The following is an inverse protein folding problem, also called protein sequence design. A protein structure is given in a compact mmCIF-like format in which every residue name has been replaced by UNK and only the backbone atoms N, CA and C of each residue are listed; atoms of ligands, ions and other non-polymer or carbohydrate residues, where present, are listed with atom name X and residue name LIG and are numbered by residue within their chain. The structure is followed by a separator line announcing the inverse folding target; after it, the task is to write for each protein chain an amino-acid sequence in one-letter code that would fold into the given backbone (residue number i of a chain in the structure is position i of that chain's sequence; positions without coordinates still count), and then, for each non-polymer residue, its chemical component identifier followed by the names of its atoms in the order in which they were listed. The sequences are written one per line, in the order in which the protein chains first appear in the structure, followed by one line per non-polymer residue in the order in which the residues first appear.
data_IF_517054777544
#
_entry.id   IF_517054777544
#
_cell.length_a   1.000
_cell.length_b   1.000
_cell.length_c   1.000
_cell.angle_alpha   90.00
_cell.angle_beta   90.00
_cell.angle_gamma   90.00
#
_symmetry.space_group_name_H-M   'P 1'
#
loop_
_entity.id
_entity.type
_entity.pdbx_description
1 polymer ?
#
# COMPACT_ATOMS: atom_id res chain seq x y z
N UNK A 1 -56.35 72.73 6.36
CA UNK A 1 -56.51 70.89 6.94
C UNK A 1 -57.17 70.86 5.37
N UNK A 2 -56.89 69.99 4.35
CA UNK A 2 -56.81 68.87 3.57
C UNK A 2 -55.91 68.24 3.11
N UNK A 3 -55.76 66.93 3.57
CA UNK A 3 -55.14 66.07 3.16
C UNK A 3 -55.71 65.21 2.45
N UNK A 4 -55.26 65.22 0.65
CA UNK A 4 -55.88 64.42 0.01
C UNK A 4 -54.66 62.80 0.14
N UNK A 5 -55.45 62.07 0.73
CA UNK A 5 -54.61 60.63 0.59
C UNK A 5 -54.41 60.34 -0.92
N UNK A 6 -53.16 59.96 -0.74
CA UNK A 6 -52.64 58.85 -2.27
C UNK A 6 -53.29 57.87 -1.51
N UNK A 7 -53.91 57.10 -2.34
CA UNK A 7 -53.86 55.62 -2.67
C UNK A 7 -53.27 55.01 -2.73
N UNK A 8 -52.64 53.95 -1.89
CA UNK A 8 -52.13 53.21 -1.97
C UNK A 8 -52.69 51.63 -2.51
N UNK A 9 -53.26 51.39 -3.53
CA UNK A 9 -53.52 50.31 -4.06
C UNK A 9 -53.05 49.33 -4.45
N UNK A 10 -52.77 48.53 -3.53
CA UNK A 10 -52.09 47.32 -3.19
C UNK A 10 -53.11 46.06 -4.51
N UNK A 11 -52.37 46.06 -5.54
CA UNK A 11 -52.47 45.59 -6.59
C UNK A 11 -51.57 44.05 -5.85
N UNK A 12 -52.77 43.57 -5.55
CA UNK A 12 -52.22 41.82 -5.04
C UNK A 12 -52.59 41.16 -6.98
N UNK A 13 -51.54 41.70 -7.85
CA UNK A 13 -51.93 40.78 -8.61
C UNK A 13 -51.81 39.31 -8.66
N UNK A 14 -53.15 38.53 -9.10
CA UNK A 14 -53.41 36.98 -8.47
C UNK A 14 -52.48 36.61 -9.38
N UNK A 15 -51.54 36.18 -8.47
CA UNK A 15 -50.43 35.38 -8.48
C UNK A 15 -51.02 34.37 -9.68
N UNK A 16 -50.93 34.18 -10.78
CA UNK A 16 -50.61 32.88 -11.62
C UNK A 16 -50.54 31.39 -10.64
N UNK A 17 -51.20 30.08 -11.02
CA UNK A 17 -50.77 29.18 -9.82
C UNK A 17 -49.20 28.74 -10.43
N UNK A 18 -48.71 29.07 -9.17
CA UNK A 18 -47.52 28.38 -9.58
C UNK A 18 -47.04 26.62 -9.88
N UNK A 19 -46.66 26.57 -11.37
CA UNK A 19 -46.50 25.35 -11.23
C UNK A 19 -45.88 24.13 -10.04
N UNK A 20 -46.46 23.01 -9.95
CA UNK A 20 -45.91 22.02 -9.32
C UNK A 20 -44.94 21.23 -9.14
N UNK A 21 -43.77 21.83 -9.88
CA UNK A 21 -42.41 21.46 -10.07
C UNK A 21 -41.32 21.84 -9.81
N UNK A 22 -42.10 23.49 -9.49
CA UNK A 22 -41.26 24.73 -9.19
C UNK A 22 -41.57 24.41 -7.64
N UNK A 23 -39.95 24.63 -7.33
CA UNK A 23 -39.72 24.78 -5.79
C UNK A 23 -39.85 26.08 -4.97
N UNK A 24 -40.26 26.64 -3.72
CA UNK A 24 -40.67 27.45 -3.32
C UNK A 24 -39.59 28.35 -3.34
N UNK A 25 -38.63 28.79 -2.94
CA UNK A 25 -37.37 29.86 -3.07
C UNK A 25 -36.69 29.87 -4.41
N UNK A 26 -37.81 29.50 -6.06
CA UNK A 26 -36.94 29.71 -7.37
C UNK A 26 -38.55 30.34 -7.50
N UNK A 27 -38.28 31.73 -8.58
CA UNK A 27 -38.85 32.43 -8.98
C UNK A 27 -39.55 32.04 -10.44
N UNK A 28 -38.63 31.28 -10.87
CA UNK A 28 -38.82 30.59 -12.48
C UNK A 28 -38.11 29.29 -12.45
N UNK A 29 -38.57 28.55 -13.40
CA UNK A 29 -38.63 26.99 -13.96
C UNK A 29 -36.75 27.17 -14.39
N UNK A 30 -36.78 28.19 -15.17
CA UNK A 30 -35.22 28.57 -16.00
C UNK A 30 -34.08 28.41 -14.81
N UNK A 31 -34.34 29.17 -13.88
CA UNK A 31 -33.56 29.58 -12.52
C UNK A 31 -33.42 28.59 -12.08
N UNK A 32 -34.26 27.61 -11.37
CA UNK A 32 -33.96 26.27 -10.80
C UNK A 32 -33.03 25.26 -11.71
N UNK A 33 -33.44 25.36 -12.99
CA UNK A 33 -32.75 24.54 -13.78
C UNK A 33 -31.18 24.41 -13.99
N UNK A 34 -30.97 26.01 -13.99
CA UNK A 34 -29.49 26.53 -13.77
C UNK A 34 -28.59 26.67 -12.67
N UNK A 35 -29.42 27.00 -11.70
CA UNK A 35 -28.93 26.57 -10.26
C UNK A 35 -28.41 25.24 -10.26
N UNK A 36 -29.76 24.11 -10.39
CA UNK A 36 -29.47 22.84 -10.38
C UNK A 36 -28.17 22.19 -11.09
N UNK A 37 -27.72 22.75 -12.46
CA UNK A 37 -26.80 22.75 -13.04
C UNK A 37 -25.83 23.29 -12.58
N UNK A 38 -25.34 24.06 -11.99
CA UNK A 38 -24.19 24.94 -11.40
C UNK A 38 -24.13 24.56 -10.19
N UNK A 39 -25.22 23.68 -9.36
CA UNK A 39 -24.90 22.94 -8.26
C UNK A 39 -23.91 21.47 -8.39
N UNK A 40 -24.38 21.13 -9.85
CA UNK A 40 -23.82 19.43 -10.03
C UNK A 40 -21.91 20.21 -10.44
N UNK A 41 -22.17 21.09 -11.11
CA UNK A 41 -20.80 21.32 -11.59
C UNK A 41 -19.65 21.37 -10.41
N UNK A 42 -20.18 22.60 -9.33
CA UNK A 42 -19.17 22.77 -8.13
C UNK A 42 -18.90 21.15 -7.37
N UNK A 43 -20.13 20.82 -7.20
CA UNK A 43 -19.93 19.26 -6.74
C UNK A 43 -18.82 18.17 -7.49
N UNK A 44 -18.99 18.46 -8.58
CA UNK A 44 -17.63 17.52 -9.72
C UNK A 44 -16.56 17.90 -9.32
N UNK A 45 -16.31 19.57 -9.23
CA UNK A 45 -15.31 19.95 -8.66
C UNK A 45 -15.24 19.76 -7.94
N UNK A 46 -15.57 19.55 -6.86
CA UNK A 46 -14.94 18.90 -5.22
C UNK A 46 -14.58 17.93 -5.33
N UNK A 47 -15.42 17.20 -6.40
CA UNK A 47 -14.88 15.47 -5.74
C UNK A 47 -13.46 15.53 -7.13
N UNK A 48 -13.41 16.14 -7.80
CA UNK A 48 -11.97 16.23 -8.91
C UNK A 48 -10.56 16.85 -7.66
N UNK A 49 -11.05 18.03 -6.70
CA UNK A 49 -10.14 18.02 -5.66
C UNK A 49 -9.83 17.26 -4.80
N UNK A 50 -11.19 16.10 -4.35
CA UNK A 50 -10.64 15.50 -3.56
C UNK A 50 -9.96 14.25 -4.02
N UNK A 51 -9.76 13.83 -4.92
CA UNK A 51 -9.09 13.10 -5.73
C UNK A 51 -7.86 13.28 -6.20
N UNK A 52 -7.35 15.01 -6.41
CA UNK A 52 -6.07 15.37 -6.49
C UNK A 52 -5.25 15.03 -5.12
N UNK A 53 -6.00 15.09 -4.21
CA UNK A 53 -5.48 15.48 -2.81
C UNK A 53 -4.62 13.93 -2.66
N UNK A 54 -5.24 12.95 -2.97
CA UNK A 54 -5.20 11.34 -3.11
C UNK A 54 -4.06 11.17 -3.53
N UNK A 55 -3.95 11.59 -5.47
CA UNK A 55 -3.17 11.65 -6.03
C UNK A 55 -1.48 12.62 -5.91
N UNK A 56 -1.98 13.30 -5.05
CA UNK A 56 -0.80 14.02 -4.75
C UNK A 56 -0.18 13.38 -3.51
N UNK A 57 -1.08 12.79 -2.31
CA UNK A 57 -0.48 11.52 -1.84
C UNK A 57 0.31 10.50 -2.12
N UNK A 58 -0.14 10.10 -2.86
CA UNK A 58 0.58 8.67 -3.78
C UNK A 58 1.39 8.91 -4.43
N UNK A 59 1.85 10.18 -5.38
CA UNK A 59 3.16 10.86 -5.90
C UNK A 59 4.52 11.13 -5.32
N UNK A 60 3.59 12.05 -3.86
CA UNK A 60 5.01 11.87 -2.61
C UNK A 60 5.28 10.57 -1.70
N UNK A 61 4.62 9.32 -1.71
CA UNK A 61 4.92 8.35 -0.88
C UNK A 61 5.53 7.66 -2.15
N UNK A 62 5.46 7.36 -3.37
CA UNK A 62 6.14 6.81 -4.50
C UNK A 62 6.96 7.40 -4.52
N UNK A 63 7.71 8.81 -4.66
CA UNK A 63 9.04 9.25 -4.65
C UNK A 63 9.58 9.27 -2.96
N UNK A 64 9.58 9.07 -1.97
CA UNK A 64 9.75 8.42 -0.88
C UNK A 64 10.09 7.08 -0.51
N UNK A 65 9.43 6.14 -1.37
CA UNK A 65 9.24 4.86 -1.18
C UNK A 65 9.90 3.82 -1.90
N UNK A 66 10.37 4.03 -2.95
CA UNK A 66 10.56 3.98 -4.40
C UNK A 66 10.61 2.19 -4.23
N UNK A 67 11.23 1.43 -3.88
CA UNK A 67 11.67 0.03 -3.68
C UNK A 67 10.04 -0.19 -2.97
N UNK A 68 9.36 0.17 -1.85
CA UNK A 68 7.95 -0.66 -1.46
C UNK A 68 6.80 -0.43 -2.52
N UNK A 69 7.40 0.56 -3.47
CA UNK A 69 6.20 0.30 -4.32
C UNK A 69 6.29 -0.48 -5.82
N UNK A 70 7.64 -0.23 -5.69
CA UNK A 70 8.15 -1.63 -7.17
C UNK A 70 7.57 -2.97 -6.41
N UNK A 71 7.67 -2.85 -5.08
CA UNK A 71 7.08 -4.51 -4.56
C UNK A 71 6.23 -4.92 -4.86
N UNK A 72 4.89 -3.68 -4.63
CA UNK A 72 3.49 -3.59 -4.44
C UNK A 72 2.95 -4.04 -5.53
N UNK A 73 3.48 -3.45 -6.66
CA UNK A 73 3.72 -3.07 -8.10
C UNK A 73 3.09 -5.06 -9.21
N UNK A 74 4.01 -5.87 -7.75
CA UNK A 74 4.00 -7.17 -7.89
C UNK A 74 2.84 -7.95 -7.69
N UNK A 75 1.77 -7.24 -6.68
CA UNK A 75 0.28 -7.91 -6.29
C UNK A 75 -0.67 -7.57 -6.81
N UNK A 76 -0.54 -6.33 -8.31
CA UNK A 76 -1.35 -5.79 -9.18
C UNK A 76 -2.01 -6.72 -10.03
N UNK A 77 -2.79 -7.19 -10.00
CA UNK A 77 -3.15 -8.45 -10.97
C UNK A 77 -4.05 -7.44 -12.36
N UNK A 78 -3.31 -7.37 -13.29
CA UNK A 78 -3.60 -7.12 -14.48
C UNK A 78 -4.92 -7.46 -14.82
N UNK A 79 -4.99 -8.24 -15.08
CA UNK A 79 -6.45 -9.46 -15.92
C UNK A 79 -7.28 -8.63 -15.31
N UNK A 80 -7.35 -8.83 -13.77
CA UNK A 80 -8.70 -8.01 -13.26
C UNK A 80 -9.14 -6.80 -13.01
N UNK A 81 -7.84 -6.06 -13.02
CA UNK A 81 -8.17 -4.75 -13.17
C UNK A 81 -8.43 -4.21 -14.88
N UNK A 82 -7.56 -4.92 -15.74
CA UNK A 82 -8.09 -4.71 -17.51
C UNK A 82 -9.91 -4.69 -17.54
N UNK A 83 -10.26 -5.86 -17.02
CA UNK A 83 -11.82 -6.38 -17.04
C UNK A 83 -12.68 -5.49 -16.35
N UNK A 84 -12.04 -5.12 -15.19
CA UNK A 84 -12.84 -3.97 -14.36
C UNK A 84 -13.20 -2.74 -14.90
N UNK A 85 -11.69 -2.18 -15.72
CA UNK A 85 -12.19 -1.03 -16.69
C UNK A 85 -13.05 -1.30 -17.89
N UNK A 86 -12.52 -2.14 -18.99
CA UNK A 86 -13.69 -2.40 -19.64
C UNK A 86 -14.96 -2.35 -19.34
N UNK A 87 -15.35 -2.87 -18.37
CA UNK A 87 -17.12 -2.71 -17.97
C UNK A 87 -17.40 -1.33 -17.10
N UNK A 88 -16.20 -0.30 -16.68
CA UNK A 88 -16.91 0.84 -16.53
C UNK A 88 -16.82 1.51 -17.90
N UNK A 89 -16.18 1.45 -19.01
CA UNK A 89 -15.97 2.18 -20.08
C UNK A 89 -17.50 1.80 -20.84
N UNK A 90 -17.68 0.72 -20.72
CA UNK A 90 -19.06 0.30 -21.13
C UNK A 90 -19.80 0.86 -20.88
N UNK A 91 -20.29 0.27 -19.10
CA UNK A 91 -20.96 1.38 -18.28
C UNK A 91 -21.44 3.01 -18.43
N UNK A 92 -20.36 3.84 -18.75
CA UNK A 92 -19.86 5.35 -19.30
C UNK A 92 -20.84 5.28 -20.81
N UNK A 93 -20.41 4.18 -21.66
CA UNK A 93 -21.10 4.36 -22.91
C UNK A 93 -22.61 4.15 -22.70
N UNK A 94 -23.11 3.19 -22.20
CA UNK A 94 -24.64 3.30 -21.74
C UNK A 94 -25.32 4.33 -21.31
N UNK A 95 -24.28 4.76 -20.40
CA UNK A 95 -25.03 6.16 -19.47
C UNK A 95 -25.33 7.25 -20.84
N UNK A 96 -24.57 7.56 -21.50
CA UNK A 96 -24.42 8.49 -22.89
C UNK A 96 -25.19 8.05 -23.82
N UNK A 97 -25.63 6.80 -24.01
CA UNK A 97 -26.94 6.19 -24.67
C UNK A 97 -28.08 6.42 -24.08
N UNK A 98 -28.71 6.52 -22.65
CA UNK A 98 -29.36 6.41 -21.78
C UNK A 98 -29.55 8.50 -22.34
N UNK A 99 -28.53 9.48 -22.08
CA UNK A 99 -29.21 10.36 -22.53
C UNK A 99 -29.38 10.59 -23.38
N UNK A 100 -29.02 10.51 -24.87
CA UNK A 100 -29.30 10.48 -25.78
C UNK A 100 -30.91 9.69 -26.16
N UNK A 101 -31.23 9.01 -25.46
CA UNK A 101 -32.71 8.12 -25.14
C UNK A 101 -33.56 8.94 -24.83
N UNK A 102 -33.26 9.83 -24.00
CA UNK A 102 -34.24 10.66 -23.10
C UNK A 102 -34.48 11.99 -24.07
N UNK A 103 -33.41 12.14 -24.39
CA UNK A 103 -33.30 13.23 -25.89
C UNK A 103 -34.22 13.17 -27.01
N UNK A 104 -34.34 11.99 -26.89
CA UNK A 104 -35.08 11.53 -28.09
C UNK A 104 -36.58 10.73 -27.64
N UNK A 105 -37.32 11.31 -26.12
CA UNK A 105 -38.22 11.04 -25.59
C UNK A 105 -38.73 9.16 -25.50
N UNK A 106 -37.48 8.28 -25.87
CA UNK A 106 -37.54 7.33 -25.76
C UNK A 106 -37.86 6.10 -24.78
N UNK A 107 -38.88 6.68 -23.88
CA UNK A 107 -38.83 5.97 -22.34
C UNK A 107 -38.12 4.37 -22.44
N UNK A 108 -38.34 3.29 -23.68
CA UNK A 108 -37.83 2.15 -23.17
C UNK A 108 -36.38 2.09 -23.33
N UNK A 109 -36.22 2.70 -24.01
CA UNK A 109 -34.78 2.64 -24.56
C UNK A 109 -33.97 3.27 -23.22
N UNK A 110 -34.32 4.29 -22.77
CA UNK A 110 -33.80 4.74 -21.32
C UNK A 110 -33.82 4.39 -20.14
N UNK A 111 -34.82 3.42 -20.23
CA UNK A 111 -35.04 2.10 -18.62
C UNK A 111 -34.08 1.64 -18.91
N UNK A 112 -33.98 0.89 -20.23
CA UNK A 112 -33.06 -0.66 -20.91
C UNK A 112 -31.00 0.02 -20.74
N UNK A 113 -30.85 1.62 -21.03
CA UNK A 113 -29.80 1.93 -20.78
C UNK A 113 -29.76 2.28 -19.36
N UNK A 114 -30.20 2.55 -18.82
CA UNK A 114 -29.82 2.88 -17.30
C UNK A 114 -30.23 2.01 -16.43
N UNK A 115 -31.19 0.87 -16.38
CA UNK A 115 -30.80 -0.35 -16.14
C UNK A 115 -29.12 -1.51 -16.33
N UNK A 116 -28.71 -1.21 -17.48
CA UNK A 116 -27.82 -1.94 -18.17
C UNK A 116 -26.49 -1.31 -17.25
N UNK A 117 -26.36 0.51 -16.86
CA UNK A 117 -25.62 1.34 -16.50
C UNK A 117 -25.51 0.97 -15.19
N UNK A 118 -26.53 0.54 -14.26
CA UNK A 118 -26.93 0.41 -12.77
C UNK A 118 -25.91 -1.53 -12.76
N UNK A 119 -26.77 -2.17 -13.62
CA UNK A 119 -25.47 -3.56 -13.61
C UNK A 119 -24.34 -3.70 -13.64
N UNK A 120 -23.67 -2.48 -14.68
CA UNK A 120 -22.46 -2.17 -14.34
C UNK A 120 -21.52 -2.17 -13.33
N UNK A 121 -21.98 -1.30 -12.61
CA UNK A 121 -22.12 -0.62 -11.30
C UNK A 121 -21.97 -1.81 -10.21
N UNK A 122 -22.60 -2.41 -10.35
CA UNK A 122 -22.69 -3.86 -9.71
C UNK A 122 -21.47 -4.75 -9.59
N UNK A 123 -21.58 -4.80 -11.25
CA UNK A 123 -20.48 -5.89 -11.19
C UNK A 123 -19.08 -5.17 -11.19
N UNK A 124 -18.80 -4.24 -11.42
CA UNK A 124 -17.91 -3.21 -10.59
C UNK A 124 -16.91 -3.80 -9.42
N UNK A 125 -18.70 -3.58 -8.56
CA UNK A 125 -18.44 -3.45 -7.17
C UNK A 125 -17.80 -4.97 -6.35
N UNK A 126 -18.81 -5.75 -6.90
CA UNK A 126 -18.53 -7.34 -6.77
C UNK A 126 -17.47 -7.56 -7.27
N UNK A 127 -16.88 -7.60 -8.74
CA UNK A 127 -15.20 -7.74 -8.77
C UNK A 127 -14.29 -7.06 -7.94
N UNK A 128 -15.03 -5.73 -7.21
CA UNK A 128 -13.44 -5.24 -5.89
C UNK A 128 -13.81 -5.98 -5.18
N UNK A 129 -14.70 -6.69 -4.13
CA UNK A 129 -15.46 -7.34 -3.36
C UNK A 129 -14.36 -8.45 -3.26
N UNK A 130 -14.51 -9.34 -4.32
CA UNK A 130 -13.77 -10.50 -4.44
C UNK A 130 -11.91 -10.29 -4.51
N UNK A 131 -11.62 -8.81 -4.99
CA UNK A 131 -10.78 -8.60 -5.31
C UNK A 131 -9.54 -7.86 -4.19
N UNK A 132 -10.72 -7.49 -3.29
CA UNK A 132 -10.04 -6.78 -1.99
C UNK A 132 -10.19 -8.19 -0.77
N UNK A 133 -11.09 -8.92 -0.69
CA UNK A 133 -11.21 -10.22 0.51
C UNK A 133 -9.84 -10.76 -0.20
N UNK A 134 -9.63 -11.11 -1.34
CA UNK A 134 -8.38 -12.21 -1.47
C UNK A 134 -7.04 -11.21 -0.84
N UNK A 135 -6.72 -9.73 -1.35
CA UNK A 135 -5.60 -9.02 -0.83
C UNK A 135 -6.07 -9.01 1.56
N UNK A 136 -7.13 -8.77 1.57
CA UNK A 136 -7.49 -8.82 2.55
C UNK A 136 -7.18 -10.33 3.35
N UNK A 137 -7.32 -11.32 3.03
CA UNK A 137 -6.63 -12.53 3.71
C UNK A 137 -4.93 -12.41 3.10
N UNK A 138 -4.35 -11.82 2.08
CA UNK A 138 -3.43 -11.77 2.10
C UNK A 138 -2.36 -10.91 3.31
N UNK A 139 -2.98 -10.16 4.43
CA UNK A 139 -2.61 -8.79 5.13
C UNK A 139 -1.84 -7.74 4.42
N UNK A 140 -2.67 -7.79 3.27
CA UNK A 140 -2.27 -6.11 2.41
C UNK A 140 -3.09 -5.47 2.71
N UNK A 141 -3.81 -5.08 4.15
CA UNK A 141 -4.43 -3.85 4.40
C UNK A 141 -3.55 -3.03 5.18
N UNK A 142 -4.25 -1.68 5.01
CA UNK A 142 -3.87 -0.70 5.40
C UNK A 142 -3.83 -0.46 7.06
N UNK A 143 -2.98 0.45 7.06
CA UNK A 143 -2.16 0.19 8.80
C UNK A 143 -1.95 -0.69 9.30
N UNK A 144 -1.68 -0.96 10.95
CA UNK A 144 -1.13 -1.78 11.37
C UNK A 144 -1.49 -3.05 11.68
N UNK A 145 -2.86 -3.26 10.55
CA UNK A 145 -2.92 -4.91 10.43
C UNK A 145 -2.12 -5.52 9.46
N UNK A 146 -1.23 -4.58 8.60
CA UNK A 146 -0.31 -5.31 7.77
C UNK A 146 0.91 -5.95 8.46
N UNK A 147 0.77 -5.95 9.50
CA UNK A 147 1.85 -6.85 10.13
C UNK A 147 1.20 -7.61 11.54
N UNK A 148 -0.34 -8.04 11.27
CA UNK A 148 -1.16 -8.47 12.32
C UNK A 148 -0.36 -10.36 11.77
N UNK A 149 0.31 -10.77 12.71
CA UNK A 149 0.47 -12.52 12.50
C UNK A 149 -1.01 -13.01 12.51
N UNK A 150 -0.86 -14.04 11.32
CA UNK A 150 -2.38 -15.18 11.56
C UNK A 150 -2.14 -15.81 12.88
N UNK A 151 -0.97 -15.82 13.62
CA UNK A 151 -0.72 -16.20 14.67
C UNK A 151 -0.06 -15.72 15.45
N UNK A 152 -0.33 -14.95 16.64
CA UNK A 152 -0.22 -14.76 18.04
C UNK A 152 1.21 -15.88 18.12
N UNK A 153 2.11 -15.39 19.11
CA UNK A 153 3.27 -16.10 19.60
C UNK A 153 2.70 -16.40 20.95
N UNK A 154 2.53 -18.14 21.63
CA UNK A 154 1.98 -17.99 23.04
C UNK A 154 2.81 -16.66 23.52
N UNK A 155 1.97 -16.39 24.33
CA UNK A 155 2.50 -15.25 25.48
C UNK A 155 3.81 -15.24 26.34
N UNK A 156 4.67 -16.34 26.23
CA UNK A 156 5.50 -17.09 26.72
C UNK A 156 7.04 -17.70 26.31
N UNK A 157 6.40 -17.45 25.19
CA UNK A 157 7.95 -17.85 23.95
C UNK A 157 9.01 -17.21 24.27
N UNK A 158 10.18 -18.01 24.92
CA UNK A 158 11.38 -17.12 25.26
C UNK A 158 11.97 -16.93 23.80
N UNK A 159 12.73 -15.77 23.39
CA UNK A 159 13.05 -15.38 22.35
C UNK A 159 14.00 -16.92 22.04
N UNK A 160 14.59 -16.98 20.65
CA UNK A 160 15.11 -18.31 20.15
C UNK A 160 16.69 -18.04 20.96
N UNK A 161 16.65 -18.30 22.13
CA UNK A 161 17.96 -19.06 23.11
C UNK A 161 18.48 -20.76 21.85
N UNK A 162 19.63 -20.39 21.82
CA UNK A 162 20.19 -21.73 21.47
C UNK A 162 20.10 -22.84 21.94
N UNK A 163 19.06 -23.52 21.08
CA UNK A 163 18.82 -24.77 21.26
C UNK A 163 19.76 -25.68 22.09
N UNK A 164 19.66 -25.98 23.27
CA UNK A 164 20.42 -26.84 24.24
C UNK A 164 20.71 -27.96 22.93
N UNK A 165 21.91 -28.84 23.14
CA UNK A 165 22.66 -29.51 22.48
C UNK A 165 21.87 -30.80 23.08
N UNK A 166 21.07 -31.45 22.01
CA UNK A 166 20.24 -32.58 22.02
C UNK A 166 18.74 -32.81 21.91
N UNK A 167 18.11 -31.81 21.24
CA UNK A 167 16.89 -31.96 20.98
C UNK A 167 17.05 -32.18 19.16
N UNK A 168 16.50 -33.95 19.15
CA UNK A 168 16.67 -34.28 18.19
C UNK A 168 16.09 -33.50 16.88
N UNK A 169 17.09 -33.09 15.66
CA UNK A 169 16.63 -32.37 14.88
C UNK A 169 15.55 -32.51 13.58
N UNK A 170 14.29 -32.08 13.64
CA UNK A 170 13.41 -33.06 12.69
C UNK A 170 14.24 -32.77 11.83
N UNK A 171 14.74 -33.86 10.51
CA UNK A 171 15.07 -33.34 9.37
C UNK A 171 13.93 -32.80 8.56
N UNK A 172 14.42 -31.46 8.35
CA UNK A 172 13.96 -30.75 7.24
C UNK A 172 14.25 -30.87 6.10
N UNK A 173 13.27 -31.46 5.18
CA UNK A 173 14.07 -31.66 3.61
C UNK A 173 14.52 -30.50 3.05
N UNK A 174 16.06 -31.02 2.47
CA UNK A 174 17.12 -29.93 1.97
C UNK A 174 15.74 -29.41 0.83
N UNK A 175 16.45 -27.89 0.28
CA UNK A 175 16.33 -27.22 -0.34
C UNK A 175 17.07 -27.45 -1.26
N UNK A 176 16.33 -26.53 -2.68
CA UNK A 176 17.16 -26.57 -3.51
C UNK A 176 17.26 -24.93 -3.94
N UNK A 177 19.05 -24.71 -4.46
CA UNK A 177 19.90 -24.02 -3.95
C UNK A 177 19.69 -23.14 -5.29
N UNK A 178 19.27 -23.56 -6.17
CA UNK A 178 19.30 -23.22 -7.94
C UNK A 178 18.11 -21.87 -7.96
N UNK A 179 16.90 -23.01 -7.18
CA UNK A 179 15.33 -21.91 -6.99
C UNK A 179 15.73 -21.20 -5.86
N UNK A 180 16.18 -21.09 -4.57
CA UNK A 180 16.86 -20.57 -3.56
C UNK A 180 17.14 -19.27 -4.31
N UNK A 181 18.15 -19.19 -4.92
CA UNK A 181 18.88 -18.42 -5.46
C UNK A 181 18.45 -16.97 -6.18
N UNK A 182 16.91 -17.50 -7.42
CA UNK A 182 15.83 -16.76 -7.53
C UNK A 182 14.81 -16.21 -6.57
N UNK A 183 14.32 -16.68 -5.78
CA UNK A 183 13.94 -16.79 -5.13
C UNK A 183 14.33 -15.19 -3.72
N UNK A 184 15.75 -16.01 -3.70
CA UNK A 184 16.16 -14.70 -2.70
C UNK A 184 17.05 -13.40 -3.72
N UNK A 185 17.16 -13.50 -5.00
CA UNK A 185 17.50 -12.17 -5.85
C UNK A 185 16.30 -10.99 -5.61
N UNK A 186 14.94 -11.96 -5.90
CA UNK A 186 13.62 -11.34 -5.92
C UNK A 186 12.81 -10.97 -4.57
N UNK A 187 13.27 -11.70 -3.46
CA UNK A 187 12.63 -11.07 -1.78
C UNK A 187 14.21 -10.51 -0.48
N UNK A 188 14.97 -10.87 -1.19
CA UNK A 188 15.92 -10.63 0.02
C UNK A 188 17.17 -9.33 -0.59
N UNK A 189 17.35 -9.51 -2.04
CA UNK A 189 18.60 -8.85 -3.09
C UNK A 189 18.69 -7.55 -2.51
N UNK A 190 17.50 -6.77 -2.51
CA UNK A 190 17.11 -5.52 -2.32
C UNK A 190 17.86 -4.85 -1.06
N UNK A 191 17.45 -5.82 -0.21
CA UNK A 191 18.45 -5.28 1.53
C UNK A 191 19.78 -6.04 1.46
N UNK A 192 20.23 -7.17 0.99
CA UNK A 192 21.25 -7.78 1.34
C UNK A 192 22.49 -7.95 0.48
N UNK A 193 21.77 -7.31 -1.19
CA UNK A 193 22.35 -7.36 -1.98
C UNK A 193 22.28 -8.72 -2.97
N UNK A 194 22.45 -9.01 -4.41
CA UNK A 194 22.08 -10.16 -5.19
C UNK A 194 22.51 -11.39 -4.78
N UNK A 195 23.90 -11.47 -4.39
CA UNK A 195 24.58 -12.86 -3.61
C UNK A 195 24.93 -13.00 -2.13
N UNK A 196 24.03 -12.06 -1.45
CA UNK A 196 24.22 -11.55 0.04
C UNK A 196 24.87 -11.04 0.95
N UNK A 197 25.84 -10.12 -0.39
CA UNK A 197 26.85 -9.28 0.18
C UNK A 197 26.56 -7.75 1.34
N UNK A 198 25.57 -8.19 1.28
CA UNK A 198 24.87 -6.80 2.29
C UNK A 198 25.06 -5.05 1.77
N UNK A 199 24.03 -4.58 2.46
CA UNK A 199 24.00 -2.97 1.50
C UNK A 199 24.63 -2.03 2.53
N UNK A 200 25.37 -1.14 2.61
CA UNK A 200 25.84 -0.21 3.84
C UNK A 200 24.59 0.69 4.19
N UNK A 201 24.38 0.11 5.70
CA UNK A 201 22.83 1.04 6.04
C UNK A 201 21.63 0.85 5.89
N UNK A 202 21.72 -0.17 5.31
CA UNK A 202 20.47 -1.36 5.05
C UNK A 202 20.37 -2.65 5.43
N UNK A 203 20.96 -3.64 4.71
CA UNK A 203 21.10 -5.24 5.14
C UNK A 203 22.57 -5.48 5.74
N UNK A 204 22.48 -6.58 6.50
CA UNK A 204 24.06 -7.01 6.58
C UNK A 204 24.50 -7.64 5.37
N UNK A 205 25.84 -8.05 5.33
CA UNK A 205 26.72 -9.61 4.56
C UNK A 205 25.97 -10.55 5.55
N UNK A 206 25.26 -11.17 4.87
CA UNK A 206 25.10 -12.91 4.79
C UNK A 206 26.09 -13.74 4.64
N UNK A 207 27.34 -13.39 3.71
CA UNK A 207 28.01 -14.43 3.43
C UNK A 207 29.17 -15.28 4.39
N UNK A 208 29.80 -13.96 5.28
CA UNK A 208 30.65 -13.76 6.48
C UNK A 208 29.67 -14.21 8.14
N UNK A 209 28.61 -14.24 7.85
CA UNK A 209 28.04 -13.99 8.88
C UNK A 209 28.20 -14.79 10.34
N UNK A 210 28.50 -14.36 11.39
CA UNK A 210 28.74 -15.29 12.40
C UNK A 210 27.35 -15.89 13.15
N UNK A 211 26.07 -15.36 13.01
CA UNK A 211 24.89 -14.59 13.51
C UNK A 211 23.91 -16.40 12.55
N UNK A 212 24.14 -16.67 11.09
CA UNK A 212 23.86 -17.34 10.41
C UNK A 212 24.15 -18.50 10.52
N UNK A 213 26.01 -18.37 10.40
CA UNK A 213 26.60 -19.61 10.62
C UNK A 213 26.28 -20.43 12.03
N UNK A 214 25.75 -19.82 13.03
CA UNK A 214 25.72 -20.78 14.35
C UNK A 214 24.09 -21.04 14.46
N UNK A 215 23.39 -20.91 13.46
CA UNK A 215 22.30 -20.93 13.50
C UNK A 215 22.01 -22.49 12.65
N UNK A 216 21.20 -23.63 13.33
CA UNK A 216 20.92 -24.45 12.84
C UNK A 216 19.50 -24.05 11.02
N UNK A 217 19.37 -24.99 10.29
CA UNK A 217 18.21 -24.31 8.90
C UNK A 217 16.82 -24.65 9.90
N UNK A 218 17.04 -25.00 10.90
CA UNK A 218 15.39 -24.70 11.94
C UNK A 218 15.02 -23.48 12.38
N UNK A 219 16.47 -22.86 13.19
CA UNK A 219 16.48 -21.66 13.67
C UNK A 219 16.57 -20.63 12.68
N UNK A 220 17.21 -20.66 11.92
CA UNK A 220 17.44 -19.85 10.49
C UNK A 220 16.25 -19.89 9.87
N UNK A 221 15.68 -20.90 9.54
CA UNK A 221 13.49 -20.62 9.30
C UNK A 221 13.03 -20.18 9.79
N UNK A 222 13.10 -20.45 10.83
CA UNK A 222 12.13 -19.55 12.12
C UNK A 222 12.69 -18.46 12.39
N UNK A 223 13.72 -17.60 12.03
CA UNK A 223 14.25 -16.31 11.88
C UNK A 223 14.02 -15.52 11.00
N UNK A 224 13.86 -16.22 9.61
CA UNK A 224 13.79 -15.65 8.19
C UNK A 224 11.97 -15.22 8.40
N UNK A 225 11.13 -16.38 8.82
CA UNK A 225 9.65 -16.55 9.37
C UNK A 225 9.13 -15.43 9.69
N UNK A 226 9.99 -14.61 10.75
CA UNK A 226 9.57 -13.88 12.03
C UNK A 226 10.55 -12.70 11.48
N UNK A 227 11.60 -12.68 10.93
CA UNK A 227 12.49 -11.42 10.86
C UNK A 227 12.75 -10.64 12.17
N UNK A 228 13.23 -9.14 12.18
CA UNK A 228 13.59 -8.50 13.13
C UNK A 228 13.11 -6.83 13.31
N UNK A 229 12.25 -6.67 14.03
CA UNK A 229 11.86 -5.41 14.38
C UNK A 229 12.77 -4.14 14.39
N UNK A 230 12.64 -2.26 13.96
CA UNK A 230 13.43 -1.84 14.19
C UNK A 230 14.09 -1.41 16.14
N UNK A 231 13.19 -1.59 16.89
CA UNK A 231 13.00 -1.59 18.47
C UNK A 231 13.57 -2.99 19.19
N UNK A 232 14.10 -3.99 18.17
CA UNK A 232 14.60 -4.89 18.72
C UNK A 232 15.98 -5.00 19.34
N UNK A 233 16.53 -5.41 20.71
CA UNK A 233 17.55 -4.75 21.43
C UNK A 233 18.66 -5.50 20.68
N UNK A 234 18.52 -6.51 19.55
CA UNK A 234 19.41 -7.49 19.17
C UNK A 234 19.69 -6.44 17.68
N UNK A 235 19.00 -5.51 17.22
CA UNK A 235 18.51 -4.90 15.92
C UNK A 235 19.41 -3.98 15.59
N UNK A 236 21.14 -4.36 15.18
CA UNK A 236 22.33 -3.69 15.53
C UNK A 236 22.10 -2.80 13.67
N UNK A 237 21.08 -2.86 12.94
CA UNK A 237 20.96 -1.67 11.77
C UNK A 237 20.01 -0.71 12.01
N UNK A 238 19.21 -1.24 12.73
CA UNK A 238 18.31 -0.21 13.45
C UNK A 238 16.69 -0.25 12.17
N UNK A 239 17.36 -1.33 11.15
CA UNK A 239 16.22 -1.51 10.17
C UNK A 239 15.50 -2.49 10.26
N UNK A 240 13.98 -2.39 9.36
CA UNK A 240 13.10 -3.71 9.65
C UNK A 240 13.87 -4.61 9.12
N UNK A 241 14.05 -5.95 9.64
CA UNK A 241 13.93 -7.19 8.73
C UNK A 241 12.68 -7.70 8.62
N UNK A 242 11.91 -7.15 7.65
CA UNK A 242 10.51 -7.85 7.38
C UNK A 242 10.18 -9.72 8.00
N UNK A 243 9.29 -9.93 7.94
CA UNK A 243 8.86 -11.67 8.26
C UNK A 243 9.07 -12.25 6.50
N UNK A 244 9.55 -12.99 6.79
CA UNK A 244 9.75 -13.81 5.07
C UNK A 244 10.53 -13.03 3.70
N UNK A 245 11.04 -11.64 4.29
CA UNK A 245 11.83 -10.70 3.52
C UNK A 245 10.62 -9.93 2.81
N UNK A 246 9.33 -9.84 3.59
CA UNK A 246 8.63 -9.02 2.96
C UNK A 246 7.61 -9.87 2.24
N UNK A 247 7.69 -10.82 2.12
CA UNK A 247 7.05 -12.00 1.01
C UNK A 247 6.24 -13.16 1.77
N UNK A 248 4.94 -12.50 1.91
CA UNK A 248 4.08 -13.55 2.52
C UNK A 248 3.80 -14.86 2.05
N UNK A 249 3.74 -14.56 0.24
CA UNK A 249 3.33 -15.91 -0.41
C UNK A 249 4.82 -16.42 -0.06
N UNK A 250 6.09 -16.66 0.27
CA UNK A 250 6.99 -18.07 0.64
C UNK A 250 6.52 -18.67 1.38
N UNK A 251 6.36 -19.49 0.68
CA UNK A 251 6.09 -20.98 1.42
C UNK A 251 7.25 -21.32 2.27
N UNK A 252 6.98 -22.61 3.60
CA UNK A 252 8.37 -23.29 4.02
C UNK A 252 9.22 -23.81 3.30
N UNK A 253 8.45 -24.38 1.63
CA UNK A 253 9.70 -25.12 0.86
C UNK A 253 10.19 -24.59 0.33
N UNK A 254 9.60 -22.83 -0.11
CA UNK A 254 10.61 -21.61 -0.91
C UNK A 254 11.53 -21.07 -0.07
N UNK A 255 11.32 -21.05 1.16
CA UNK A 255 11.97 -20.54 2.40
C UNK A 255 13.35 -21.16 2.50
N UNK A 256 13.05 -22.68 2.63
CA UNK A 256 13.97 -23.75 2.40
C UNK A 256 15.01 -23.45 1.27
N UNK A 257 14.05 -23.79 0.11
CA UNK A 257 15.03 -23.38 -1.08
C UNK A 257 16.41 -21.90 -0.75
N UNK A 258 15.42 -21.01 -0.45
CA UNK A 258 16.29 -19.90 -0.41
C UNK A 258 17.76 -19.89 0.82
N UNK A 259 17.04 -20.83 2.14
CA UNK A 259 18.09 -21.13 3.01
C UNK A 259 19.37 -21.93 2.39
N UNK A 260 19.03 -23.09 1.76
CA UNK A 260 19.69 -23.64 0.70
C UNK A 260 20.68 -22.59 -0.10
N UNK A 261 20.51 -21.87 -0.58
CA UNK A 261 21.56 -20.65 -1.28
C UNK A 261 21.95 -19.78 -0.35
N UNK A 262 21.68 -19.47 0.53
CA UNK A 262 22.15 -18.97 1.77
C UNK A 262 23.85 -19.58 2.51
N UNK A 263 23.19 -21.29 2.36
CA UNK A 263 24.09 -21.99 2.64
C UNK A 263 25.42 -21.84 1.55
N UNK A 264 25.08 -22.46 0.30
CA UNK A 264 25.95 -21.61 -0.75
C UNK A 264 26.43 -21.08 -0.59
N UNK A 265 26.09 -19.75 -0.44
CA UNK A 265 27.02 -18.13 -0.59
C UNK A 265 28.25 -18.47 0.74
N UNK A 266 27.34 -18.67 1.78
CA UNK A 266 28.54 -18.94 3.34
C UNK A 266 29.53 -19.61 2.76
N UNK A 267 28.79 -21.38 2.30
CA UNK A 267 30.20 -22.12 2.21
C UNK A 267 31.15 -21.43 0.92
N UNK A 268 30.83 -21.14 0.21
CA UNK A 268 31.34 -20.21 -1.12
C UNK A 268 32.56 -19.43 -0.61
N UNK A 269 32.12 -18.21 0.64
CA UNK A 269 32.53 -17.16 1.43
C UNK A 269 33.94 -17.85 2.62
N UNK A 270 33.68 -19.00 3.07
CA UNK A 270 34.22 -19.79 3.83
C UNK A 270 35.46 -20.52 3.55
N UNK A 271 35.53 -20.65 2.21
CA UNK A 271 36.50 -21.93 1.56
C UNK A 271 37.39 -20.71 0.97
N UNK A 272 37.48 -19.65 1.14
CA UNK A 272 38.62 -18.63 1.39
C UNK A 272 40.03 -18.60 1.70
N UNK A 273 40.44 -19.73 2.23
CA UNK A 273 41.38 -20.65 2.77
C UNK A 273 41.86 -22.15 2.11
N UNK A 274 42.42 -21.92 0.91
CA UNK A 274 42.45 -23.15 0.63
C UNK A 274 42.02 -23.95 -0.43
N UNK A 275 42.36 -23.72 -2.13
CA UNK A 275 42.93 -24.64 -2.83
C UNK A 275 43.17 -23.73 -4.32
N UNK A 276 43.95 -24.06 -4.70
CA UNK A 276 44.68 -23.63 -5.89
C UNK A 276 44.17 -24.64 -6.85
N UNK A 277 43.97 -24.16 -8.01
CA UNK A 277 43.51 -24.40 -9.84
C UNK A 277 42.03 -24.97 -9.60
N UNK A 278 41.54 -24.30 -10.84
CA UNK A 278 41.98 -23.96 -11.97
C UNK A 278 40.98 -24.39 -13.12
N UNK A 279 39.89 -24.11 -12.73
CA UNK A 279 38.40 -24.79 -13.85
C UNK A 279 37.67 -23.40 -14.32
N UNK A 280 38.20 -22.80 -15.71
CA UNK A 280 38.19 -21.35 -15.90
C UNK A 280 36.65 -20.99 -16.78
N UNK A 281 35.87 -20.21 -16.28
CA UNK A 281 34.74 -19.48 -17.10
C UNK A 281 35.33 -17.90 -17.43
N UNK A 282 35.43 -17.81 -18.76
CA UNK A 282 36.20 -16.33 -19.08
C UNK A 282 34.68 -15.52 -18.62
N UNK A 283 35.36 -14.04 -18.64
CA UNK A 283 34.98 -13.20 -18.29
C UNK A 283 34.85 -12.91 -20.05
N UNK A 284 33.56 -11.92 -20.15
CA UNK A 284 33.93 -11.01 -21.32
C UNK A 284 34.34 -9.82 -21.17
N UNK A 285 35.62 -9.73 -22.29
CA UNK A 285 35.88 -8.35 -22.11
C UNK A 285 35.40 -6.43 -22.45
N UNK A 286 36.11 -6.23 -21.88
CA UNK A 286 35.99 -4.45 -22.66
C UNK A 286 35.93 -4.24 -23.58
N UNK A 287 35.23 -3.57 -24.46
CA UNK A 287 36.03 -2.61 -25.76
C UNK A 287 35.71 -1.61 -25.21
N UNK A 288 36.95 -0.80 -25.38
CA UNK A 288 36.96 0.50 -25.17
C UNK A 288 36.67 1.68 -26.34
N UNK A 289 35.83 2.74 -25.76
CA UNK A 289 35.92 3.37 -26.38
C UNK A 289 36.16 5.35 -25.62
N UNK A 290 36.83 5.53 -26.46
CA UNK A 290 37.87 6.72 -25.64
C UNK A 290 36.62 8.12 -25.77
N UNK A 291 36.66 9.25 -24.76
CA UNK A 291 36.98 10.54 -24.64
C UNK A 291 35.84 11.38 -25.00
N UNK A 292 35.11 12.18 -24.23
CA UNK A 292 35.13 13.76 -24.50
C UNK A 292 34.65 14.27 -23.08
N UNK A 293 35.66 14.89 -22.62
CA UNK A 293 35.19 16.31 -22.13
C UNK A 293 34.08 16.86 -21.21
N UNK A 294 34.21 16.92 -19.78
CA UNK A 294 34.58 17.90 -18.91
C UNK A 294 33.55 18.63 -18.11
N UNK A 295 33.83 18.62 -16.84
CA UNK A 295 33.16 20.03 -15.80
C UNK A 295 33.46 19.58 -14.37
N UNK A 296 33.96 20.38 -13.90
CA UNK A 296 34.45 20.93 -12.07
C UNK A 296 33.03 21.03 -11.62
N UNK A 297 32.68 20.77 -10.80
CA UNK A 297 32.05 21.41 -9.39
C UNK A 297 31.88 20.79 -8.05
N UNK A 298 32.73 21.15 -6.83
CA UNK A 298 32.46 21.42 -5.93
C UNK A 298 32.08 20.13 -5.03
N UNK A 299 32.54 19.57 -4.14
CA UNK A 299 32.08 19.43 -2.80
C UNK A 299 31.67 20.08 -2.05
N UNK A 300 30.61 19.89 -1.39
CA UNK A 300 29.41 20.55 -0.31
C UNK A 300 29.67 19.60 0.82
N UNK A 301 29.89 19.59 1.94
CA UNK A 301 30.09 18.94 3.21
C UNK A 301 28.69 18.99 3.88
N UNK A 302 28.13 18.22 4.44
CA UNK A 302 26.86 18.11 4.96
C UNK A 302 27.08 18.76 6.82
N UNK A 303 25.87 19.99 6.76
CA UNK A 303 25.47 20.43 7.56
C UNK A 303 24.78 20.00 8.94
N UNK A 304 25.43 19.95 10.28
CA UNK A 304 25.06 19.21 11.52
C UNK A 304 23.44 19.39 11.92
N UNK A 305 22.84 19.14 11.64
CA UNK A 305 20.93 19.58 12.28
C UNK A 305 20.90 18.70 14.41
N UNK A 306 20.74 19.95 14.54
CA UNK A 306 20.64 20.68 15.86
C UNK A 306 19.39 19.51 16.52
N UNK A 307 18.92 18.90 17.35
CA UNK A 307 18.25 18.34 18.10
C UNK A 307 17.48 19.12 18.89
N UNK A 308 16.62 20.32 18.86
CA UNK A 308 15.39 20.73 20.26
C UNK A 308 14.82 19.83 20.70
N UNK A 309 14.93 19.85 21.58
CA UNK A 309 14.37 18.64 22.61
C UNK A 309 12.80 19.09 23.11
N UNK A 310 11.78 18.74 22.70
CA UNK A 310 10.38 19.37 23.05
C UNK A 310 9.78 18.24 24.24
N UNK A 311 9.85 18.96 25.42
CA UNK A 311 9.08 18.65 26.31
C UNK A 311 7.69 18.43 26.40
N UNK A 312 7.13 17.15 26.64
CA UNK A 312 5.54 16.40 26.76
C UNK A 312 5.83 15.46 27.94
N UNK A 313 4.75 16.19 28.82
CA UNK A 313 4.45 15.72 30.37
C UNK A 313 3.15 14.25 29.88
N UNK A 314 3.85 13.30 31.19
CA UNK A 314 2.23 12.04 30.77
C UNK A 314 1.28 12.14 31.37
N UNK A 315 0.37 11.72 30.72
CA UNK A 315 -0.88 11.72 30.70
C UNK A 315 -1.54 11.33 31.95
N UNK A 316 -2.39 11.52 32.72
CA UNK A 316 -2.79 11.47 33.98
C UNK A 316 -4.05 10.24 33.96
N UNK A 317 -3.65 9.12 34.53
CA UNK A 317 -4.35 8.09 35.50
C UNK A 317 -5.67 8.28 35.27
N UNK A 318 -6.88 7.25 34.62
CA UNK A 318 -8.28 7.48 35.26
C UNK A 318 -8.70 6.22 34.75
N UNK A 319 -8.44 5.50 36.17
CA UNK A 319 -9.81 4.45 36.21
C UNK A 319 -10.11 4.41 37.78
N UNK A 320 -11.96 4.11 37.68
CA UNK A 320 -12.61 3.60 38.69
C UNK A 320 -13.25 4.83 39.55
N UNK A 321 -14.57 4.39 39.77
CA UNK A 321 -15.61 5.02 40.31
C UNK A 321 -17.19 5.08 40.30
N UNK A 322 -17.48 3.56 40.05
CA UNK A 322 -19.00 4.24 40.41
C UNK A 322 -19.64 4.76 41.41
N UNK A 323 -20.71 5.32 41.15
CA UNK A 323 -21.84 5.12 42.30
C UNK A 323 -23.35 6.30 41.76
N UNK A 324 -24.01 6.13 41.28
CA UNK A 324 -25.33 6.04 42.00
C UNK A 324 -25.92 7.18 42.84
N UNK A 325 -26.33 8.04 43.13
CA UNK A 325 -27.39 8.46 43.49
C UNK A 325 -28.30 9.30 43.16
N UNK A 326 -29.89 9.09 43.40
CA UNK A 326 -31.21 9.32 43.45
C UNK A 326 -31.49 11.20 43.24
N UNK A 327 -32.67 11.44 43.35
CA UNK A 327 -33.43 12.48 44.01
C UNK A 327 -32.47 13.94 44.07
N UNK A 328 -33.24 15.01 43.25
CA UNK A 328 -33.63 15.85 44.53
C UNK A 328 -34.35 17.00 43.40
N UNK A 329 -35.59 17.47 43.58
CA UNK A 329 -36.10 18.98 42.79
C UNK A 329 -36.03 19.43 41.37
#
# INVERSE_FOLDING_TARGET
MEQAGSQHAGAHAALAPRPPRLAHHFDTAPQQFDASKLGMWLFLATEVLLFAGLFCLYAVCRGKYPETFAYGHRYLDRGWGAINTLVLIFSSFTMALAVWAAQANQKRDLVMFLSLTLLGGVDFLGIKIIEYSHKFHENLVWGTGFYRDPHPPPATAPGPQAAAPGAAAREIKAGDATKGRELFRNTCGACHGLRGEGIPGQGKDMRGSPFIGQLDDAGLLAFVKLGRMPKDPLNTTGRMMPPRGGNSMLTDANLLDILAYVREIQRAAGGGAGIAGGGGLAAPTRDSDTASSSASAAVAAPMPVLIEKSIIPPAATAAAGLAADSDRS
#
